data_IF_300633520055
#
_entry.id   IF_300633520055
#
_cell.length_a   1.000
_cell.length_b   1.000
_cell.length_c   1.000
_cell.angle_alpha   90.00
_cell.angle_beta   90.00
_cell.angle_gamma   90.00
#
_symmetry.space_group_name_H-M   'P 1'
#
loop_
_entity.id
_entity.type
_entity.pdbx_description
1 polymer ?
#
# COMPACT_ATOMS: atom_id res chain seq x y z
N UNK A 1 3.96 8.27 -3.37
CA UNK A 1 3.64 7.39 -3.57
C UNK A 1 3.73 6.95 -5.15
N UNK A 2 4.24 6.21 -5.65
CA UNK A 2 4.21 5.59 -7.14
C UNK A 2 2.93 4.46 -7.63
N UNK A 3 2.67 4.65 -8.41
CA UNK A 3 1.51 3.31 -9.51
C UNK A 3 2.07 3.13 -10.57
N UNK A 4 2.45 1.76 -10.11
CA UNK A 4 2.56 0.56 -10.87
C UNK A 4 1.56 -0.18 -11.74
N UNK A 5 0.51 0.09 -13.43
CA UNK A 5 -0.29 -0.60 -13.13
C UNK A 5 -0.35 -1.21 -14.84
N UNK A 6 -0.62 -2.66 -15.08
CA UNK A 6 -0.76 -3.13 -16.11
C UNK A 6 -2.29 -4.12 -15.98
N UNK A 7 -2.96 -3.95 -17.24
CA UNK A 7 -4.34 -3.90 -17.58
C UNK A 7 -5.16 -4.20 -16.44
N UNK A 8 -5.52 -4.89 -15.68
CA UNK A 8 -6.51 -4.68 -14.34
C UNK A 8 -5.37 -4.95 -12.92
N UNK A 9 -4.19 -5.06 -13.12
CA UNK A 9 -3.40 -5.03 -11.85
C UNK A 9 -2.63 -3.90 -11.63
N UNK A 10 -2.92 -4.17 -10.13
CA UNK A 10 -2.23 -2.40 -10.06
C UNK A 10 -1.79 -2.29 -8.79
N UNK A 11 -0.26 -2.07 -8.86
CA UNK A 11 0.37 -2.29 -7.10
C UNK A 11 0.81 -0.26 -7.19
N UNK A 12 0.87 -0.23 -5.47
CA UNK A 12 0.64 1.08 -5.15
C UNK A 12 2.30 1.00 -4.72
N UNK A 13 2.95 1.93 -4.54
CA UNK A 13 4.49 2.09 -3.81
C UNK A 13 4.40 3.25 -2.71
N UNK A 14 3.78 2.75 -1.82
CA UNK A 14 4.94 4.07 -0.11
C UNK A 14 6.06 3.75 0.11
N UNK A 15 6.22 5.03 0.20
CA UNK A 15 7.32 5.02 1.07
C UNK A 15 7.35 6.13 2.68
N UNK A 16 8.21 5.78 3.54
CA UNK A 16 7.96 6.19 4.69
C UNK A 16 9.80 6.47 5.09
N UNK A 17 9.64 7.48 6.51
CA UNK A 17 11.24 7.32 7.04
C UNK A 17 11.38 6.59 8.39
N UNK A 18 10.19 6.21 8.88
CA UNK A 18 10.01 4.96 9.38
C UNK A 18 8.77 3.80 8.97
N UNK A 19 8.78 2.49 9.54
CA UNK A 19 7.93 1.65 9.45
C UNK A 19 6.20 2.36 9.67
N UNK A 20 6.14 2.62 11.19
CA UNK A 20 4.73 3.70 11.29
C UNK A 20 4.52 4.88 10.83
N UNK A 21 5.57 5.76 10.31
CA UNK A 21 5.03 6.31 8.84
C UNK A 21 4.55 5.68 7.26
N UNK A 22 5.62 4.59 7.21
CA UNK A 22 5.03 3.64 6.33
C UNK A 22 3.70 3.26 6.07
N UNK A 23 3.22 3.15 7.40
CA UNK A 23 1.82 1.77 7.76
C UNK A 23 0.77 3.38 7.83
N UNK A 24 0.86 4.73 8.35
CA UNK A 24 0.40 5.54 7.96
C UNK A 24 -0.31 5.76 6.47
N UNK A 25 1.18 6.02 6.06
CA UNK A 25 1.31 6.50 4.52
C UNK A 25 0.61 5.94 3.53
N UNK A 26 0.43 4.52 3.74
CA UNK A 26 0.19 3.36 2.77
C UNK A 26 -1.59 3.26 2.97
N UNK A 27 -2.04 3.03 4.49
CA UNK A 27 -3.61 3.53 4.81
C UNK A 27 -3.77 4.51 4.48
N UNK A 28 -3.87 5.79 4.33
CA UNK A 28 -3.89 6.56 4.16
C UNK A 28 -4.21 7.29 2.39
N UNK A 29 -3.27 6.47 1.57
CA UNK A 29 -2.69 6.73 0.13
C UNK A 29 -3.86 5.48 -0.52
N UNK A 30 -4.29 4.46 0.39
CA UNK A 30 -5.07 3.17 0.00
C UNK A 30 -6.20 3.82 -0.11
N UNK A 31 -6.47 4.41 0.82
CA UNK A 31 -8.09 4.88 1.22
C UNK A 31 -8.31 5.71 0.42
N UNK A 32 -7.47 6.60 -0.02
CA UNK A 32 -7.54 7.55 -1.36
C UNK A 32 -7.52 7.15 -2.76
N UNK A 33 -7.07 5.85 -2.58
CA UNK A 33 -7.82 5.70 -4.25
C UNK A 33 -8.75 4.61 -4.23
N UNK A 34 -9.08 3.60 -2.73
CA UNK A 34 -10.08 3.47 -2.73
C UNK A 34 -11.02 3.96 -2.87
N UNK A 35 -11.01 5.42 -2.69
CA UNK A 35 -12.38 6.34 -2.90
C UNK A 35 -12.88 6.73 -4.64
N UNK A 36 -11.36 6.96 -5.27
CA UNK A 36 -11.22 7.29 -6.46
C UNK A 36 -11.79 6.28 -7.36
N UNK A 37 -11.60 4.98 -6.73
CA UNK A 37 -11.96 3.94 -7.74
C UNK A 37 -13.62 4.06 -7.70
N UNK A 38 -13.80 3.98 -6.43
CA UNK A 38 -15.80 3.95 -6.01
C UNK A 38 -16.38 5.56 -6.92
N UNK A 39 -15.78 6.55 -7.00
CA UNK A 39 -16.43 7.32 -7.91
C UNK A 39 -16.09 7.30 -8.97
N UNK A 40 -14.83 6.01 -9.76
CA UNK A 40 -15.09 6.02 -10.91
C UNK A 40 -16.13 4.25 -11.31
N UNK A 41 -16.72 4.30 -10.50
CA UNK A 41 -17.34 2.53 -10.12
C UNK A 41 -16.83 1.21 -10.24
N UNK A 42 -15.48 1.21 -10.15
CA UNK A 42 -14.77 0.50 -9.58
C UNK A 42 -15.01 0.23 -7.69
N UNK A 43 -14.66 -1.03 -7.74
CA UNK A 43 -14.51 -1.91 -6.42
C UNK A 43 -12.97 -2.57 -6.01
N UNK A 44 -12.48 -2.19 -5.16
CA UNK A 44 -11.19 -2.39 -4.30
C UNK A 44 -11.66 -3.62 -3.89
N UNK A 45 -11.07 -4.70 -4.23
CA UNK A 45 -11.29 -6.29 -3.41
C UNK A 45 -10.24 -6.25 -2.29
N UNK A 46 -10.55 -6.47 -1.31
CA UNK A 46 -9.65 -6.06 -0.06
C UNK A 46 -9.50 -7.76 0.21
N UNK A 47 -10.09 -8.58 0.19
CA UNK A 47 -9.90 -10.03 0.34
C UNK A 47 -8.23 -10.17 -0.52
N UNK A 48 -8.69 -10.00 -1.78
CA UNK A 48 -7.36 -10.05 -2.73
C UNK A 48 -6.03 -8.91 -2.69
N UNK A 49 -6.31 -7.83 -1.66
CA UNK A 49 -5.52 -6.59 -2.01
C UNK A 49 -4.52 -6.82 -0.48
N UNK A 50 -2.83 -7.26 -0.54
CA UNK A 50 -2.13 -7.29 0.16
C UNK A 50 -1.13 -6.66 0.85
N UNK A 51 -0.79 -6.20 1.53
CA UNK A 51 0.57 -5.24 1.41
C UNK A 51 1.72 -6.21 1.80
N UNK A 52 2.58 -5.78 1.12
CA UNK A 52 3.85 -6.45 0.64
C UNK A 52 5.41 -5.71 1.40
N UNK A 53 5.63 -6.08 2.03
CA UNK A 53 6.48 -4.88 3.06
C UNK A 53 8.10 -5.40 2.20
N UNK A 54 9.09 -4.23 2.01
CA UNK A 54 10.46 -4.77 1.45
C UNK A 54 11.21 -3.80 1.90
N UNK A 55 12.29 -4.33 2.12
CA UNK A 55 13.43 -3.40 2.79
C UNK A 55 15.16 -3.91 2.34
N UNK A 56 15.96 -2.91 2.00
CA UNK A 56 17.32 -3.33 1.30
C UNK A 56 18.24 -4.15 2.63
N UNK A 57 18.32 -3.84 3.53
CA UNK A 57 18.70 -4.31 4.40
C UNK A 57 17.86 -5.06 5.63
N UNK A 58 18.02 -6.65 6.19
CA UNK A 58 17.17 -7.38 7.01
C UNK A 58 17.24 -6.67 8.55
N UNK A 59 18.09 -5.83 9.12
CA UNK A 59 17.92 -4.70 10.12
C UNK A 59 16.78 -3.89 9.78
N UNK A 60 16.33 -3.43 8.80
CA UNK A 60 15.43 -2.80 8.78
C UNK A 60 13.93 -3.08 8.51
N UNK A 61 14.05 -4.54 8.58
CA UNK A 61 12.54 -5.02 8.60
C UNK A 61 11.65 -4.47 9.27
N UNK A 62 10.11 -4.46 9.16
CA UNK A 62 9.30 -4.31 10.22
C UNK A 62 9.35 -5.33 11.53
N UNK A 63 9.31 -4.79 12.51
CA UNK A 63 9.19 -5.54 13.88
C UNK A 63 7.82 -6.31 13.53
N UNK A 64 7.79 -7.42 14.25
CA UNK A 64 6.68 -8.69 14.55
C UNK A 64 5.32 -7.97 14.48
N UNK A 65 5.03 -7.52 15.66
CA UNK A 65 3.49 -6.27 15.52
C UNK A 65 3.71 -5.52 14.52
N UNK A 66 3.87 -5.51 13.27
CA UNK A 66 3.47 -4.64 11.89
C UNK A 66 2.03 -5.31 11.41
N UNK A 67 1.98 -6.10 11.42
CA UNK A 67 0.43 -6.96 10.72
C UNK A 67 -0.44 -6.34 11.81
#
# INVERSE_FOLDING_TARGET
AKIYSYADDTAIVFTGSSWPDLKMNAEKGTAQVALWMRNNLLTLNTEKTNYICFSIYNSSQPCQDFN
#
